data_IF_261125686880
#
_entry.id   IF_261125686880
#
_cell.length_a   1.000
_cell.length_b   1.000
_cell.length_c   1.000
_cell.angle_alpha   90.00
_cell.angle_beta   90.00
_cell.angle_gamma   90.00
#
_symmetry.space_group_name_H-M   'P 1'
#
loop_
_entity.id
_entity.type
_entity.pdbx_description
1 polymer ?
#
# COMPACT_ATOMS: atom_id res chain seq x y z
N UNK A 1 -0.64 -9.51 21.66
CA UNK A 1 -0.03 -9.61 20.41
C UNK A 1 -0.15 -9.91 18.67
N UNK A 2 -0.18 -11.46 19.06
CA UNK A 2 -1.02 -12.70 18.49
C UNK A 2 -2.37 -12.05 17.67
N UNK A 3 -3.34 -11.78 18.49
CA UNK A 3 -4.57 -10.88 17.86
C UNK A 3 -4.54 -10.06 16.98
N UNK A 4 -3.36 -8.70 17.39
CA UNK A 4 -3.11 -7.62 16.72
C UNK A 4 -2.53 -7.66 15.29
N UNK A 5 -1.63 -9.12 15.28
CA UNK A 5 -0.76 -9.25 14.05
C UNK A 5 -1.65 -10.39 13.02
N UNK A 6 -2.85 -10.93 13.44
CA UNK A 6 -3.74 -12.14 12.10
C UNK A 6 -4.32 -10.93 11.94
N UNK A 7 -5.28 -9.50 13.18
CA UNK A 7 -5.77 -8.67 12.81
C UNK A 7 -5.27 -8.18 11.17
N UNK A 8 -4.33 -7.41 11.88
CA UNK A 8 -3.60 -6.54 10.37
C UNK A 8 -3.46 -7.07 9.34
N UNK A 9 -3.02 -8.10 9.60
CA UNK A 9 -1.90 -9.22 8.57
C UNK A 9 -3.09 -9.60 7.37
N UNK A 10 -4.38 -10.19 8.47
CA UNK A 10 -5.51 -11.12 7.42
C UNK A 10 -6.02 -10.16 6.35
N UNK A 11 -6.60 -8.86 6.20
CA UNK A 11 -7.21 -8.43 5.29
C UNK A 11 -5.94 -8.00 3.97
N UNK A 12 -4.82 -7.90 4.47
CA UNK A 12 -3.74 -7.71 3.26
C UNK A 12 -3.71 -8.99 2.18
N UNK A 13 -3.83 -10.29 3.16
CA UNK A 13 -3.13 -11.51 2.72
C UNK A 13 -5.11 -11.55 1.69
N UNK A 14 -5.95 -11.56 2.35
CA UNK A 14 -7.44 -11.77 1.91
C UNK A 14 -7.22 -11.19 0.28
N UNK A 15 -6.76 -9.82 0.38
CA UNK A 15 -6.57 -9.21 -1.04
C UNK A 15 -6.19 -9.25 -1.96
N UNK A 16 -4.63 -9.37 -1.18
CA UNK A 16 -3.46 -10.15 -2.62
C UNK A 16 -3.64 -11.45 -2.68
N UNK A 17 -4.28 -12.27 -1.83
CA UNK A 17 -4.64 -14.03 -2.70
C UNK A 17 -5.69 -13.60 -3.59
N UNK A 18 -6.99 -12.65 -3.40
CA UNK A 18 -8.06 -12.67 -4.23
C UNK A 18 -7.33 -11.82 -5.79
N UNK A 19 -6.39 -10.83 -5.84
CA UNK A 19 -5.51 -10.37 -6.82
C UNK A 19 -4.68 -11.35 -7.23
N UNK A 20 -3.76 -12.42 -6.97
CA UNK A 20 -2.92 -13.29 -7.75
C UNK A 20 -3.67 -14.43 -8.24
N UNK A 21 -4.97 -14.42 -7.26
CA UNK A 21 -5.61 -15.70 -7.92
C UNK A 21 -6.99 -15.99 -8.92
N UNK A 22 -6.80 -14.45 -9.54
CA UNK A 22 -7.62 -14.03 -10.49
C UNK A 22 -6.51 -13.89 -12.23
N UNK A 23 -5.33 -13.82 -11.42
CA UNK A 23 -4.22 -13.84 -12.78
C UNK A 23 -4.47 -15.08 -13.72
N UNK A 24 -4.66 -14.97 -14.60
CA UNK A 24 -4.58 -16.24 -15.33
C UNK A 24 -2.88 -16.70 -15.96
N UNK A 25 -1.89 -15.82 -15.33
CA UNK A 25 -0.51 -16.26 -15.65
C UNK A 25 0.02 -15.91 -14.06
N UNK A 26 0.24 -16.90 -13.54
CA UNK A 26 0.62 -16.59 -12.18
C UNK A 26 2.49 -16.09 -12.14
N UNK A 27 2.36 -14.87 -11.76
CA UNK A 27 3.61 -14.15 -11.19
C UNK A 27 4.35 -14.67 -10.13
N UNK A 28 5.95 -14.49 -10.33
CA UNK A 28 6.57 -15.12 -9.43
C UNK A 28 6.58 -14.61 -8.43
N UNK A 29 6.18 -15.08 -7.45
CA UNK A 29 6.06 -15.13 -5.95
C UNK A 29 7.23 -14.15 -5.38
N UNK A 30 8.14 -14.69 -5.56
CA UNK A 30 9.34 -13.89 -4.86
C UNK A 30 9.43 -12.37 -5.54
N UNK A 31 8.86 -12.15 -6.42
CA UNK A 31 8.83 -10.54 -7.02
C UNK A 31 7.66 -10.03 -6.35
N UNK A 32 6.18 -10.73 -6.08
CA UNK A 32 5.36 -10.27 -5.32
C UNK A 32 5.53 -9.96 -3.87
N UNK A 33 6.09 -10.63 -3.28
CA UNK A 33 7.46 -10.79 -2.14
C UNK A 33 7.84 -9.64 -1.94
N UNK A 34 9.14 -9.33 -2.51
CA UNK A 34 9.69 -8.31 -2.65
C UNK A 34 9.02 -7.00 -2.80
N UNK A 35 8.00 -6.53 -3.73
CA UNK A 35 7.05 -5.52 -3.87
C UNK A 35 6.19 -5.69 -2.54
N UNK A 36 5.97 -6.21 -1.71
CA UNK A 36 4.97 -6.12 -1.02
C UNK A 36 6.31 -5.67 0.34
N UNK A 37 7.84 -6.22 0.24
CA UNK A 37 8.41 -5.59 1.27
C UNK A 37 8.72 -4.36 1.18
N UNK A 38 8.59 -3.68 -0.14
CA UNK A 38 9.09 -2.41 -0.25
C UNK A 38 8.04 -1.27 -0.06
N UNK A 39 6.43 -1.98 0.25
CA UNK A 39 5.76 -1.29 0.41
C UNK A 39 5.76 -0.89 2.20
N UNK A 40 6.05 -2.64 3.14
CA UNK A 40 6.39 -2.26 4.12
C UNK A 40 7.59 -0.90 4.88
N UNK A 41 8.37 -1.72 3.77
CA UNK A 41 9.82 -0.19 4.14
C UNK A 41 9.64 0.95 4.01
N UNK A 42 8.52 1.68 3.27
CA UNK A 42 7.63 2.63 2.80
C UNK A 42 7.13 3.25 4.33
N UNK A 43 6.69 2.79 5.09
CA UNK A 43 6.07 3.58 5.93
C UNK A 43 6.99 4.20 7.05
N UNK A 44 7.91 3.79 7.18
CA UNK A 44 9.19 4.55 7.78
C UNK A 44 9.32 5.54 7.44
N UNK A 45 10.13 6.20 6.23
CA UNK A 45 10.62 7.54 5.29
C UNK A 45 9.94 8.44 5.78
N UNK A 46 8.42 7.56 5.17
CA UNK A 46 6.72 8.32 4.81
C UNK A 46 7.03 8.98 6.57
N UNK A 47 6.16 7.74 7.34
CA UNK A 47 5.76 8.64 8.58
C UNK A 47 6.79 9.57 9.16
N UNK A 48 8.20 9.70 9.04
CA UNK A 48 9.33 10.59 9.36
C UNK A 48 8.72 11.84 8.69
N UNK A 49 8.89 11.91 6.95
CA UNK A 49 8.07 13.37 6.74
C UNK A 49 7.01 13.84 6.84
N UNK A 50 5.92 13.05 7.04
CA UNK A 50 4.68 13.48 7.99
C UNK A 50 4.60 13.73 9.34
N UNK A 51 5.78 13.34 9.82
CA UNK A 51 6.05 13.81 11.42
C UNK A 51 7.11 15.50 11.47
N UNK A 52 7.98 15.32 10.51
CA UNK A 52 8.89 16.41 10.51
C UNK A 52 7.79 17.72 9.92
N UNK A 53 7.07 17.41 8.87
CA UNK A 53 6.25 18.59 8.40
C UNK A 53 4.77 18.95 9.28
N UNK A 54 4.43 18.02 10.20
CA UNK A 54 3.61 18.33 11.01
C UNK A 54 4.10 19.46 12.45
N UNK A 55 5.41 18.96 12.34
CA UNK A 55 5.84 19.59 13.69
C UNK A 55 6.19 20.99 13.48
N UNK A 56 6.62 21.63 11.70
CA UNK A 56 6.59 22.63 11.80
C UNK A 56 5.36 23.64 11.86
N UNK A 57 4.24 23.19 11.85
CA UNK A 57 3.10 23.81 12.32
C UNK A 57 2.28 25.04 10.62
N UNK A 58 2.96 24.79 10.27
CA UNK A 58 2.45 25.34 8.55
C UNK A 58 0.65 24.98 8.01
N UNK A 59 0.90 23.68 8.36
CA UNK A 59 -0.78 22.86 8.33
C UNK A 59 -1.65 23.12 9.28
N UNK A 60 -2.35 23.77 9.57
CA UNK A 60 -3.03 23.68 10.91
C UNK A 60 -4.49 23.15 10.49
N UNK A 61 -4.97 23.03 9.11
CA UNK A 61 -6.84 22.51 8.90
C UNK A 61 -6.53 21.09 8.82
N UNK A 62 -6.62 20.13 9.38
CA UNK A 62 -6.93 19.13 9.83
C UNK A 62 -7.21 17.97 8.55
N UNK A 63 -8.30 18.60 7.67
CA UNK A 63 -8.60 18.25 6.35
C UNK A 63 -7.53 18.04 5.31
N UNK A 64 -6.60 19.26 5.07
CA UNK A 64 -5.73 19.52 4.09
C UNK A 64 -4.36 18.79 4.96
N UNK A 65 -4.18 18.31 5.89
CA UNK A 65 -3.36 17.70 6.63
C UNK A 65 -3.66 16.26 6.30
N UNK A 66 -5.04 15.58 6.78
CA UNK A 66 -5.39 14.52 5.80
C UNK A 66 -4.90 13.57 4.34
N UNK A 67 -5.88 14.67 3.58
CA UNK A 67 -5.66 14.54 2.15
C UNK A 67 -3.73 15.01 1.59
N UNK A 68 -3.52 15.72 2.03
CA UNK A 68 -2.31 16.38 1.42
C UNK A 68 -1.25 16.29 1.61
N UNK A 69 -0.99 15.99 3.25
CA UNK A 69 -0.19 15.64 3.63
C UNK A 69 -0.19 14.17 3.86
N UNK A 70 -0.48 13.29 4.66
CA UNK A 70 -1.07 12.26 4.62
C UNK A 70 -1.05 11.35 3.07
N UNK A 71 -2.31 11.57 2.59
CA UNK A 71 -2.92 9.94 1.53
C UNK A 71 -1.86 10.87 0.22
N UNK A 72 -1.73 12.32 0.25
CA UNK A 72 -0.91 12.58 -1.55
C UNK A 72 0.70 11.67 -1.11
N UNK A 73 1.06 11.84 -0.08
CA UNK A 73 2.42 11.36 0.25
C UNK A 73 2.85 9.83 -0.22
N UNK A 74 1.59 9.49 0.78
CA UNK A 74 1.65 7.64 1.12
C UNK A 74 1.55 7.48 -0.58
N UNK A 75 0.56 8.08 -1.34
CA UNK A 75 0.20 7.33 -2.28
C UNK A 75 1.18 7.94 -3.64
N UNK A 76 1.65 8.93 -3.76
CA UNK A 76 2.42 9.52 -4.61
C UNK A 76 4.15 8.84 -3.96
N UNK A 77 4.65 8.20 -3.14
CA UNK A 77 6.42 7.57 -3.12
C UNK A 77 5.86 6.11 -3.05
N UNK A 78 4.81 5.20 -2.90
CA UNK A 78 4.51 3.74 -3.50
C UNK A 78 4.24 4.26 -5.19
N UNK A 79 3.75 4.65 -5.45
CA UNK A 79 3.78 5.39 -6.74
C UNK A 79 4.87 5.57 -7.75
N UNK A 80 5.57 6.29 -6.94
CA UNK A 80 7.38 6.27 -7.20
C UNK A 80 7.60 5.40 -7.15
N UNK A 81 7.63 4.46 -6.37
CA UNK A 81 8.58 2.96 -6.24
C UNK A 81 8.06 1.89 -7.21
N UNK A 82 6.48 1.82 -7.44
CA UNK A 82 6.55 1.31 -8.99
C UNK A 82 6.54 1.30 -9.90
N UNK A 83 6.86 2.91 -10.51
CA UNK A 83 7.39 3.42 -11.49
C UNK A 83 8.62 2.61 -11.56
N UNK A 84 9.71 3.19 -10.29
CA UNK A 84 11.23 2.79 -10.65
C UNK A 84 11.32 1.33 -10.96
N UNK A 85 10.71 0.50 -10.25
CA UNK A 85 10.80 -0.81 -9.93
C UNK A 85 10.75 -1.97 -10.81
N UNK A 86 9.12 -1.28 -11.13
CA UNK A 86 7.83 -2.55 -11.88
C UNK A 86 7.89 -2.24 -13.74
N UNK A 87 7.86 -0.60 -13.94
CA UNK A 87 7.54 -0.01 -14.91
C UNK A 87 8.51 -0.80 -16.33
N UNK A 88 10.10 -0.52 -15.59
CA UNK A 88 10.68 -0.74 -16.73
C UNK A 88 11.58 -2.56 -16.50
N UNK A 89 10.69 -3.01 -15.83
CA UNK A 89 11.08 -4.50 -15.22
C UNK A 89 11.04 -5.60 -16.56
N UNK A 90 11.26 -6.68 -16.87
CA UNK A 90 11.44 -7.68 -17.66
C UNK A 90 10.11 -8.21 -17.33
N UNK A 91 9.64 -8.57 -16.42
CA UNK A 91 8.79 -9.42 -15.72
C UNK A 91 7.45 -8.34 -16.46
N UNK A 92 7.59 -7.53 -16.47
CA UNK A 92 6.26 -6.60 -16.63
C UNK A 92 5.65 -6.77 -18.31
N UNK A 93 5.27 -7.65 -18.39
CA UNK A 93 4.51 -8.46 -19.66
C UNK A 93 2.79 -8.11 -20.32
N UNK A 94 2.14 -8.09 -18.65
CA UNK A 94 0.59 -7.75 -19.18
C UNK A 94 0.60 -6.70 -18.41
N UNK A 95 -0.75 -6.34 -18.55
CA UNK A 95 -1.32 -4.80 -17.76
C UNK A 95 -1.53 -5.55 -16.63
N UNK A 96 -2.02 -7.02 -16.30
CA UNK A 96 -2.50 -7.21 -14.78
C UNK A 96 -1.27 -7.92 -13.87
N UNK A 97 -0.42 -7.53 -14.49
CA UNK A 97 1.01 -8.19 -13.47
C UNK A 97 1.02 -6.88 -12.76
N UNK A 98 1.27 -5.80 -13.71
CA UNK A 98 1.27 -4.04 -12.98
C UNK A 98 0.45 -4.00 -11.82
N UNK A 99 -0.76 -4.35 -11.82
CA UNK A 99 -2.14 -4.72 -10.79
C UNK A 99 -1.46 -5.42 -9.79
N UNK A 100 -1.49 -6.30 -10.01
CA UNK A 100 -0.51 -7.68 -8.91
C UNK A 100 0.75 -6.95 -8.29
N UNK A 101 1.62 -6.58 -8.65
CA UNK A 101 2.71 -5.82 -8.37
C UNK A 101 2.57 -4.25 -7.32
N UNK A 102 1.25 -3.40 -7.91
CA UNK A 102 0.79 -2.40 -7.50
C UNK A 102 0.14 -2.43 -6.12
N UNK A 103 -0.54 -3.09 -6.28
CA UNK A 103 -1.43 -3.90 -5.26
C UNK A 103 -0.40 -4.54 -3.90
N UNK A 104 0.51 -5.20 -4.54
CA UNK A 104 1.44 -5.92 -3.12
C UNK A 104 2.49 -4.72 -2.76
N UNK A 105 2.58 -3.65 -3.66
CA UNK A 105 3.10 -2.29 -2.60
C UNK A 105 2.35 -1.56 -2.04
N UNK A 106 1.20 -1.37 -2.16
CA UNK A 106 0.20 -0.62 -1.67
C UNK A 106 -0.58 -1.55 -0.29
N UNK A 107 -0.70 -2.82 -0.40
CA UNK A 107 -0.71 -3.44 1.10
C UNK A 107 0.29 -3.98 1.57
N UNK A 108 1.53 -4.06 1.15
CA UNK A 108 2.60 -3.88 2.54
C UNK A 108 2.50 -3.22 3.00
N UNK A 109 2.64 -1.50 2.55
CA UNK A 109 2.46 -0.45 3.11
C UNK A 109 1.23 -0.31 3.83
N UNK A 110 -0.23 -0.93 3.60
CA UNK A 110 -0.98 -0.68 4.62
C UNK A 110 -1.14 -1.75 5.88
N UNK A 111 -0.32 -3.07 5.67
CA UNK A 111 -0.40 -4.04 6.28
C UNK A 111 0.58 -3.25 7.40
N UNK A 112 1.70 -2.89 7.27
CA UNK A 112 2.54 -2.37 8.79
C UNK A 112 1.99 -0.99 8.91
N UNK A 113 1.39 -0.55 8.41
CA UNK A 113 0.72 1.03 8.68
C UNK A 113 -0.48 0.49 10.37
N UNK A 114 -1.36 -0.67 9.54
CA UNK A 114 -2.18 -1.23 10.62
C UNK A 114 -1.82 -1.58 11.34
N UNK A 115 -0.35 -3.05 11.40
CA UNK A 115 -0.21 -2.94 12.70
C UNK A 115 0.56 -2.09 13.76
N UNK A 116 1.17 -0.97 13.58
CA UNK A 116 1.10 0.60 14.22
C UNK A 116 -0.44 1.13 14.84
N UNK A 117 -1.21 1.03 13.76
CA UNK A 117 -2.50 1.64 14.33
C UNK A 117 -3.18 0.98 15.29
N UNK A 118 -3.25 -0.53 15.22
CA UNK A 118 -3.90 -1.36 16.36
C UNK A 118 -2.85 -1.44 17.31
N UNK A 119 -1.93 -1.66 17.31
CA UNK A 119 -1.06 -1.84 18.51
C UNK A 119 -0.84 -0.19 19.31
N UNK A 120 -0.85 0.91 18.22
CA UNK A 120 -1.51 1.94 19.65
C UNK A 120 -3.41 2.44 19.74
N UNK A 121 -4.14 1.84 19.16
CA UNK A 121 -5.53 2.04 19.33
C UNK A 121 -6.35 1.00 19.69
N UNK A 122 -6.14 -0.38 19.62
CA UNK A 122 -6.34 -1.52 19.60
C UNK A 122 -7.69 -2.27 18.68
N UNK A 123 -8.14 -3.41 19.31
CA UNK A 123 -8.73 -4.25 18.10
C UNK A 123 -10.13 -3.85 17.83
N UNK A 124 -10.57 -2.99 18.50
CA UNK A 124 -11.71 -2.45 17.90
C UNK A 124 -11.75 -1.55 16.63
N UNK A 125 -11.14 -1.51 16.68
CA UNK A 125 -10.64 -0.86 14.81
C UNK A 125 -10.60 -1.13 13.81
N UNK A 126 -10.03 -2.85 14.01
CA UNK A 126 -9.75 -3.99 12.97
C UNK A 126 -10.87 -4.02 12.25
N UNK A 127 -11.81 -4.38 11.93
CA UNK A 127 -12.70 -4.15 10.73
C UNK A 127 -13.23 -2.82 10.37
N UNK A 128 -13.01 -1.99 10.91
CA UNK A 128 -12.94 -0.59 9.90
C UNK A 128 -11.64 -0.41 9.08
N UNK A 129 -10.42 -0.59 9.33
CA UNK A 129 -9.23 -0.44 9.18
C UNK A 129 -8.90 -1.66 8.29
N UNK A 130 -9.56 -2.81 7.88
CA UNK A 130 -9.61 -4.01 7.23
C UNK A 130 -10.76 -3.02 6.07
N UNK A 131 -11.86 -2.53 6.14
CA UNK A 131 -12.73 -2.12 4.81
C UNK A 131 -12.43 -0.82 4.61
N UNK A 132 -12.13 -0.06 4.76
CA UNK A 132 -11.92 1.28 5.04
C UNK A 132 -10.14 1.61 3.83
N UNK A 133 -9.05 1.59 5.04
CA UNK A 133 -7.77 2.09 4.76
C UNK A 133 -6.87 1.22 3.95
N UNK A 134 -7.36 -0.47 4.29
CA UNK A 134 -6.54 -1.26 3.49
C UNK A 134 -7.12 -1.90 2.64
N UNK A 135 -8.08 -1.69 1.96
CA UNK A 135 -8.96 -1.97 0.99
C UNK A 135 -8.82 -0.83 0.02
N UNK A 136 -8.71 0.74 0.43
CA UNK A 136 -8.93 1.94 -0.31
C UNK A 136 -6.86 1.70 -0.81
N UNK A 137 -6.23 1.51 0.14
CA UNK A 137 -4.65 1.56 -0.71
C UNK A 137 -4.51 -0.25 -1.51
N UNK A 138 -5.31 -0.64 -1.58
CA UNK A 138 -4.83 -1.82 -2.50
C UNK A 138 -5.82 -1.16 -3.93
N UNK A 139 -7.08 -0.33 -3.92
CA UNK A 139 -7.68 0.11 -4.64
C UNK A 139 -6.73 1.00 -5.87
N UNK A 140 -6.11 1.82 -4.47
CA UNK A 140 -5.25 2.71 -4.85
C UNK A 140 -4.42 2.36 -5.90
N UNK A 141 -3.44 1.66 -5.61
CA UNK A 141 -2.65 0.96 -6.65
C UNK A 141 -3.00 0.46 -7.56
N UNK A 142 -4.28 -0.49 -7.57
CA UNK A 142 -4.84 -0.51 -8.79
C UNK A 142 -5.44 0.51 -9.90
N UNK A 143 -5.72 1.58 -9.18
CA UNK A 143 -5.87 2.88 -10.00
C UNK A 143 -4.67 3.70 -10.58
N UNK A 144 -3.50 3.57 -10.20
CA UNK A 144 -2.35 3.53 -11.03
C UNK A 144 -2.62 3.49 -12.08
N UNK A 145 -2.14 1.53 -12.18
CA UNK A 145 -1.89 0.79 -13.30
C UNK A 145 -2.83 1.07 -14.47
N UNK A 146 -4.24 0.94 -14.27
CA UNK A 146 -4.98 1.57 -15.00
C UNK A 146 -5.05 3.27 -15.54
N UNK A 147 -4.46 4.13 -15.18
CA UNK A 147 -4.21 5.45 -15.66
C UNK A 147 -3.13 5.96 -16.59
N UNK A 148 -2.04 4.78 -15.94
CA UNK A 148 -1.09 5.06 -16.48
C UNK A 148 -0.82 4.03 -18.29
N UNK A 149 -1.83 3.18 -18.27
CA UNK A 149 -1.76 2.67 -19.53
C UNK A 149 -1.18 1.97 -19.66
N UNK A 150 -1.15 0.62 -20.58
CA UNK A 150 -0.12 -0.55 -20.93
C UNK A 150 0.70 -0.27 -21.24
N UNK A 151 1.66 -1.00 -20.57
CA UNK A 151 3.01 -1.57 -21.69
C UNK A 151 2.98 -2.24 -22.68
N UNK A 152 3.55 -2.12 -24.04
CA UNK A 152 3.07 -2.70 -24.99
C UNK A 152 3.05 -4.37 -24.86
#
# INVERSE_FOLDING_TARGET
MFAVLSASVAPAVALMSFFYLKDRYAEPLPLIIKMFLWGVLLVLPIMFMQYAIAQEGWIQNGVFQSFIVSGFFEEFFKWFIFIYMIYHHTEFDTHYDGIVYAVAISLGFATFENVLYLMTNGLKYALTRAIFPVSSHALFGLLWVITLGKPK
#
